data_IF_838756121804
#
_entry.id   IF_838756121804
#
_cell.length_a   1.000
_cell.length_b   1.000
_cell.length_c   1.000
_cell.angle_alpha   90.00
_cell.angle_beta   90.00
_cell.angle_gamma   90.00
#
_symmetry.space_group_name_H-M   'P 1'
#
loop_
_entity.id
_entity.type
_entity.pdbx_description
1 polymer ?
#
# COMPACT_ATOMS: atom_id res chain seq x y z
N UNK A 1 -8.69 -3.36 -4.75
CA UNK A 1 -8.06 -2.52 -4.70
C UNK A 1 -7.11 -2.28 -4.20
N UNK A 2 -5.61 -1.60 -4.40
CA UNK A 2 -4.51 -1.87 -3.40
C UNK A 2 -3.75 -0.54 -3.19
N UNK A 3 -2.95 -0.34 -2.36
CA UNK A 3 -2.27 0.94 -1.97
C UNK A 3 -0.86 1.01 -2.52
N UNK A 4 -0.18 -0.16 -3.09
CA UNK A 4 0.72 -0.18 -3.76
C UNK A 4 0.72 0.60 -5.09
N UNK A 5 -0.83 1.04 -5.94
CA UNK A 5 -0.78 2.21 -6.67
C UNK A 5 -0.43 3.66 -5.94
N UNK A 6 -0.15 4.12 -4.62
CA UNK A 6 0.45 5.38 -4.33
C UNK A 6 1.66 4.94 -4.45
N UNK A 7 2.07 4.41 -4.80
CA UNK A 7 3.99 5.05 -4.76
C UNK A 7 4.51 5.64 -5.97
N UNK A 8 2.80 6.38 -6.70
CA UNK A 8 3.34 6.88 -7.72
C UNK A 8 3.78 8.75 -7.08
N UNK A 9 3.01 8.51 -6.24
CA UNK A 9 3.28 9.85 -4.83
C UNK A 9 4.87 9.67 -5.09
N UNK A 10 5.13 8.85 -4.13
CA UNK A 10 6.90 9.09 -4.03
C UNK A 10 7.34 9.00 -5.24
N UNK A 11 7.23 8.82 -6.26
CA UNK A 11 8.21 9.02 -7.63
C UNK A 11 8.08 10.81 -8.45
N UNK A 12 6.53 11.12 -8.04
CA UNK A 12 5.97 12.62 -8.16
C UNK A 12 6.77 13.23 -7.70
N UNK A 13 6.93 12.83 -6.02
CA UNK A 13 7.95 14.19 -5.44
C UNK A 13 8.97 13.79 -5.28
N UNK A 14 9.62 12.30 -5.56
CA UNK A 14 11.22 12.85 -6.44
C UNK A 14 11.45 13.38 -7.66
N UNK A 15 10.65 13.37 -8.56
CA UNK A 15 10.73 14.15 -9.57
C UNK A 15 11.04 15.32 -9.29
N UNK A 16 10.00 16.18 -8.25
CA UNK A 16 9.77 17.46 -7.98
C UNK A 16 11.09 18.28 -6.92
N UNK A 17 11.51 16.93 -6.49
CA UNK A 17 12.32 17.37 -5.16
C UNK A 17 11.76 17.90 -4.01
N UNK A 18 10.28 17.59 -3.92
CA UNK A 18 9.70 17.82 -2.53
C UNK A 18 9.65 16.46 -1.52
N UNK A 19 9.90 16.89 -0.53
CA UNK A 19 9.18 15.75 1.01
C UNK A 19 8.06 15.03 0.40
N UNK A 20 8.18 13.72 0.96
CA UNK A 20 7.48 12.57 0.86
C UNK A 20 6.29 12.79 2.46
N UNK A 21 5.88 13.65 2.44
CA UNK A 21 5.10 14.31 3.69
C UNK A 21 3.51 13.04 3.96
N UNK A 22 3.62 12.47 5.17
CA UNK A 22 2.45 11.82 5.21
C UNK A 22 0.71 12.92 4.92
N UNK A 23 0.16 11.89 3.91
CA UNK A 23 -1.44 12.80 3.65
C UNK A 23 -2.37 11.68 4.59
N UNK A 24 -1.99 11.95 5.97
CA UNK A 24 -3.07 10.80 6.78
C UNK A 24 -2.79 11.54 8.45
N UNK A 25 -3.83 10.54 9.21
CA UNK A 25 -4.25 11.06 10.63
C UNK A 25 -3.52 10.80 11.52
N UNK A 26 -3.27 11.24 12.39
CA UNK A 26 -2.22 10.73 13.84
C UNK A 26 -2.93 9.18 14.40
N UNK A 27 -3.96 8.89 13.93
CA UNK A 27 -4.51 7.59 14.73
C UNK A 27 -4.01 6.63 13.24
N UNK A 28 -3.98 7.19 11.87
CA UNK A 28 -3.05 6.17 11.23
C UNK A 28 -1.77 5.53 11.25
N UNK A 29 -1.02 7.04 12.13
CA UNK A 29 0.30 7.39 12.13
C UNK A 29 0.64 6.45 13.20
N UNK A 30 0.39 6.63 13.75
CA UNK A 30 0.89 6.03 15.12
C UNK A 30 -0.03 4.85 15.63
N UNK A 31 -0.72 4.57 15.49
CA UNK A 31 -1.95 2.96 15.59
C UNK A 31 -1.26 2.01 14.26
N UNK A 32 -1.72 1.01 15.35
CA UNK A 32 -1.40 -1.12 14.71
C UNK A 32 -2.27 -0.64 12.75
N UNK A 33 -2.06 -1.47 12.06
CA UNK A 33 -2.23 -1.56 10.91
C UNK A 33 -2.08 -3.12 10.58
N UNK A 34 -2.80 -3.37 10.05
CA UNK A 34 -2.32 -4.95 9.12
C UNK A 34 -3.03 -4.30 8.19
N UNK A 35 -2.74 -5.49 7.09
CA UNK A 35 -2.71 -5.38 5.00
C UNK A 35 -2.79 -7.31 4.96
N UNK A 36 -3.44 -7.09 3.97
CA UNK A 36 -3.37 -8.38 3.36
C UNK A 36 -2.69 -8.77 1.84
N UNK A 37 -1.55 -9.58 1.75
CA UNK A 37 -0.86 -9.84 0.37
C UNK A 37 -1.71 -10.21 -0.32
N UNK A 38 -1.42 -9.66 -1.71
CA UNK A 38 -2.21 -10.41 -2.78
C UNK A 38 -1.57 -11.69 -2.76
N UNK A 39 -0.88 -12.72 -2.82
CA UNK A 39 -0.51 -13.95 -2.91
C UNK A 39 -0.71 -14.36 -2.28
N UNK A 40 -0.83 -14.00 -0.49
CA UNK A 40 -1.51 -14.75 0.31
C UNK A 40 -2.97 -14.92 0.41
N UNK A 41 -3.51 -13.76 -0.23
CA UNK A 41 -4.90 -13.92 -0.43
C UNK A 41 -5.37 -15.08 -1.59
N UNK A 42 -4.58 -14.90 -2.58
CA UNK A 42 -4.31 -16.50 -3.59
C UNK A 42 -4.29 -17.89 -2.95
N UNK A 43 -3.56 -17.81 -1.88
CA UNK A 43 -3.38 -19.00 -1.18
C UNK A 43 -4.10 -19.85 -0.23
N UNK A 44 -4.77 -18.65 0.26
CA UNK A 44 -5.68 -18.53 1.22
C UNK A 44 -7.17 -19.44 0.38
N UNK A 45 -7.88 -18.60 -0.45
CA UNK A 45 -8.41 -18.85 -1.55
C UNK A 45 -8.16 -20.31 -1.84
N UNK A 46 -6.95 -20.71 -2.66
CA UNK A 46 -6.44 -22.01 -3.13
C UNK A 46 -6.86 -22.87 -2.07
N UNK A 47 -6.38 -23.01 -0.76
CA UNK A 47 -6.95 -23.12 0.37
C UNK A 47 -8.28 -23.87 0.73
N UNK A 48 -9.34 -22.49 0.46
CA UNK A 48 -10.71 -22.87 0.92
C UNK A 48 -11.54 -23.45 -0.54
N UNK A 49 -10.97 -23.55 -1.31
CA UNK A 49 -11.12 -24.49 -2.66
C UNK A 49 -10.73 -26.01 -2.25
N UNK A 50 -10.01 -26.44 -1.65
CA UNK A 50 -9.34 -28.05 -2.18
C UNK A 50 -9.57 -28.58 -0.76
N UNK A 51 -9.15 -27.89 0.63
CA UNK A 51 -9.40 -28.29 1.72
C UNK A 51 -11.18 -28.36 2.62
N UNK A 52 -11.41 -29.86 2.86
CA UNK A 52 -12.82 -30.11 3.37
C UNK A 52 -13.20 -29.33 4.17
N UNK A 53 -12.04 -29.33 5.39
CA UNK A 53 -12.23 -28.23 6.48
C UNK A 53 -12.28 -26.93 6.15
N UNK A 54 -12.18 -26.39 5.03
CA UNK A 54 -12.55 -24.88 4.73
C UNK A 54 -14.25 -25.11 4.12
N UNK A 55 -14.64 -25.50 3.90
CA UNK A 55 -15.79 -25.77 3.30
C UNK A 55 -17.28 -24.93 3.49
N UNK A 56 -17.84 -24.21 3.49
CA UNK A 56 -19.02 -23.57 3.55
C UNK A 56 -18.94 -22.72 5.19
N UNK A 57 -17.74 -22.02 5.09
CA UNK A 57 -17.49 -21.51 6.20
C UNK A 57 -16.66 -19.91 5.54
N UNK A 58 -16.98 -19.15 6.15
CA UNK A 58 -16.15 -17.45 6.12
C UNK A 58 -15.02 -17.38 7.07
N UNK A 59 -13.77 -16.98 6.29
CA UNK A 59 -12.96 -16.57 7.05
C UNK A 59 -11.76 -15.03 6.48
N UNK A 60 -11.55 -14.58 7.79
CA UNK A 60 -10.40 -13.40 7.49
C UNK A 60 -9.19 -14.09 6.51
N UNK A 61 -8.67 -12.69 6.04
CA UNK A 61 -7.15 -13.39 5.40
C UNK A 61 -6.36 -12.04 5.76
N UNK A 62 -5.49 -11.86 6.81
CA UNK A 62 -4.59 -10.96 6.98
C UNK A 62 -3.18 -11.30 7.00
N UNK A 63 -1.89 -10.74 6.91
CA UNK A 63 -0.60 -11.52 7.36
C UNK A 63 0.23 -11.52 8.11
N UNK A 64 -0.88 -11.66 9.37
CA UNK A 64 -0.61 -12.75 10.67
C UNK A 64 0.61 -11.60 11.74
N UNK A 65 0.88 -9.89 11.17
CA UNK A 65 1.38 -9.57 11.64
C UNK A 65 0.80 -7.91 11.90
N UNK A 66 1.46 -7.11 12.62
CA UNK A 66 0.90 -5.63 12.26
C UNK A 66 2.23 -4.84 12.23
N UNK A 67 2.07 -3.47 11.68
CA UNK A 67 2.57 -2.26 11.55
C UNK A 67 2.03 -1.28 11.93
N UNK A 68 3.00 -0.26 11.98
CA UNK A 68 2.52 1.29 11.31
C UNK A 68 3.06 2.26 10.54
N UNK A 69 1.97 2.80 10.23
CA UNK A 69 2.05 3.63 8.66
C UNK A 69 3.95 4.71 9.19
N UNK A 70 3.78 4.92 9.99
CA UNK A 70 5.59 5.48 10.58
C UNK A 70 6.32 4.96 9.76
N UNK A 71 6.64 3.85 10.08
CA UNK A 71 7.52 2.41 9.85
C UNK A 71 7.36 2.13 8.22
N UNK A 72 6.43 2.30 8.01
CA UNK A 72 6.43 1.72 6.75
C UNK A 72 6.92 2.79 5.29
N UNK A 73 6.46 4.30 5.78
CA UNK A 73 6.70 5.68 5.30
C UNK A 73 8.12 6.02 5.08
N UNK A 74 8.97 5.73 6.12
CA UNK A 74 9.97 5.23 5.67
C UNK A 74 10.84 4.25 4.71
N UNK A 75 10.44 3.35 4.92
CA UNK A 75 10.30 2.11 3.91
C UNK A 75 10.42 2.35 2.48
N UNK A 76 9.05 3.15 2.52
CA UNK A 76 8.73 4.10 1.09
C UNK A 76 9.51 5.00 0.39
N UNK A 77 10.23 6.18 1.40
CA UNK A 77 10.79 6.91 1.03
C UNK A 77 12.45 6.40 0.61
N UNK A 78 12.73 5.49 1.75
CA UNK A 78 14.27 4.93 1.23
C UNK A 78 14.27 3.91 -0.30
N UNK A 79 13.33 3.72 -0.28
CA UNK A 79 12.76 2.70 -1.91
C UNK A 79 12.80 3.74 -3.10
N UNK A 80 12.33 4.78 -2.82
CA UNK A 80 12.78 5.85 -4.06
C UNK A 80 13.30 6.59 -3.76
N UNK A 81 14.54 6.88 -2.76
CA UNK A 81 15.24 7.44 -2.29
C UNK A 81 14.92 8.85 -2.34
N UNK A 82 13.63 9.51 -1.69
CA UNK A 82 13.14 10.87 -1.60
C UNK A 82 13.25 10.85 -0.12
N UNK A 83 12.93 12.62 0.12
CA UNK A 83 12.98 12.73 1.32
C UNK A 83 11.75 12.61 2.34
N UNK A 84 12.54 12.14 3.68
CA UNK A 84 11.37 11.26 4.38
C UNK A 84 10.76 12.81 4.88
N UNK A 85 9.44 13.00 4.49
CA UNK A 85 7.91 13.90 5.74
C UNK A 85 7.43 12.51 6.54
N UNK A 86 7.36 12.79 7.37
CA UNK A 86 6.81 12.15 8.69
C UNK A 86 4.87 12.73 8.15
N UNK A 87 4.53 12.57 9.57
CA UNK A 87 3.03 12.88 9.80
C UNK A 87 3.56 14.57 10.58
N UNK A 88 2.45 15.64 10.03
CA UNK A 88 2.60 17.02 10.74
C UNK A 88 1.28 17.39 11.14
N UNK A 89 1.27 17.60 12.60
CA UNK A 89 0.19 17.96 13.77
C UNK A 89 -0.54 19.07 13.09
N UNK A 90 -1.84 19.06 12.85
CA UNK A 90 -2.57 20.06 12.11
C UNK A 90 -2.78 20.30 10.76
N UNK A 91 -1.92 19.47 9.84
CA UNK A 91 -2.13 19.56 8.30
C UNK A 91 -3.25 17.90 7.62
N UNK A 92 -4.13 18.88 7.48
CA UNK A 92 -5.34 17.68 6.56
C UNK A 92 -5.27 17.75 5.68
N UNK A 93 -4.20 16.67 4.84
CA UNK A 93 -3.82 16.76 3.10
C UNK A 93 -4.38 15.35 2.85
N UNK A 94 -5.07 15.71 1.50
CA UNK A 94 -5.69 14.12 0.85
C UNK A 94 -4.74 14.46 -0.39
N UNK A 95 -4.44 12.97 -0.72
CA UNK A 95 -3.68 12.57 -1.99
C UNK A 95 -5.05 12.98 -3.10
N UNK A 96 -6.28 13.30 -3.12
CA UNK A 96 -7.02 13.98 -4.05
C UNK A 96 -7.09 15.16 -4.28
N UNK A 97 -6.60 16.27 -3.03
CA UNK A 97 -6.51 17.47 -3.53
C UNK A 97 -4.29 17.32 -3.76
N UNK A 98 -3.53 16.79 -3.08
CA UNK A 98 -1.83 17.22 -4.18
C UNK A 98 -1.97 16.50 -5.51
N UNK A 99 -2.43 15.45 -5.64
CA UNK A 99 -2.22 14.58 -6.89
C UNK A 99 -3.55 15.53 -7.61
N UNK A 100 -4.20 15.94 -7.67
CA UNK A 100 -5.15 16.78 -8.56
C UNK A 100 -5.05 17.18 -9.84
N UNK A 101 -3.85 17.73 -10.07
CA UNK A 101 -2.83 18.90 -11.26
C UNK A 101 -1.60 17.80 -11.71
N UNK A 102 -1.47 17.01 -11.23
CA UNK A 102 0.23 16.34 -11.67
C UNK A 102 -0.40 15.12 -12.55
N UNK A 103 -1.14 15.16 -13.82
CA UNK A 103 -1.13 14.53 -14.74
C UNK A 103 -0.60 14.82 -15.97
N UNK A 104 -0.10 15.85 -16.33
CA UNK A 104 1.43 16.38 -16.71
C UNK A 104 2.59 16.01 -16.37
N UNK A 105 2.67 16.35 -15.14
CA UNK A 105 4.07 15.73 -14.34
C UNK A 105 3.91 13.82 -14.57
N UNK A 106 2.90 13.31 -14.04
CA UNK A 106 3.03 11.83 -14.35
C UNK A 106 3.45 11.41 -15.82
N UNK A 107 2.95 12.02 -16.95
CA UNK A 107 3.55 11.80 -18.50
C UNK A 107 4.87 11.98 -18.70
N UNK A 108 5.22 12.92 -18.12
CA UNK A 108 7.18 13.56 -17.69
C UNK A 108 7.61 12.18 -17.21
N UNK A 109 6.92 12.08 -15.83
CA UNK A 109 7.81 11.09 -15.02
C UNK A 109 7.91 9.62 -16.07
N UNK A 110 6.55 9.18 -17.15
CA UNK A 110 6.31 7.97 -17.84
C UNK A 110 7.48 7.64 -19.03
N UNK A 111 7.15 8.89 -19.69
CA UNK A 111 7.87 9.50 -20.61
C UNK A 111 9.50 9.51 -20.61
N UNK A 112 9.97 10.10 -19.76
CA UNK A 112 11.29 10.25 -19.09
C UNK A 112 12.16 8.58 -18.33
N UNK A 113 11.56 7.82 -17.76
CA UNK A 113 11.89 6.75 -17.51
C UNK A 113 11.18 5.37 -18.59
N UNK A 114 10.73 5.93 -19.68
CA UNK A 114 10.17 5.07 -20.16
C UNK A 114 9.45 3.59 -19.51
N UNK A 115 8.25 4.60 -19.04
CA UNK A 115 7.45 3.39 -18.73
C UNK A 115 6.45 3.07 -19.16
N UNK A 116 5.94 1.76 -18.70
CA UNK A 116 4.42 1.82 -19.22
C UNK A 116 3.35 2.76 -19.06
N UNK A 117 3.01 2.87 -20.58
CA UNK A 117 2.08 3.89 -20.52
C UNK A 117 0.74 3.86 -19.98
N UNK A 118 0.92 4.38 -19.06
CA UNK A 118 -0.40 4.48 -17.63
C UNK A 118 -0.83 6.55 -17.89
N UNK A 119 -2.38 6.55 -17.51
CA UNK A 119 -2.32 7.90 -16.73
C UNK A 119 -2.53 7.67 -15.48
N UNK A 120 -2.27 8.19 -14.50
CA UNK A 120 -2.20 9.18 -13.63
C UNK A 120 -3.56 8.55 -12.80
N UNK A 121 -4.78 8.43 -12.88
CA UNK A 121 -6.19 8.51 -12.48
C UNK A 121 -6.34 6.63 -12.70
N UNK A 122 -5.33 6.14 -13.55
CA UNK A 122 -5.59 4.39 -13.56
C UNK A 122 -4.32 3.93 -12.22
N UNK A 123 -3.27 4.82 -12.16
CA UNK A 123 -2.33 3.77 -10.96
C UNK A 123 -2.48 4.19 -9.82
N UNK A 124 -3.36 5.97 -9.81
CA UNK A 124 -3.09 6.80 -8.74
C UNK A 124 -4.99 6.51 -7.58
N UNK A 125 -5.16 5.58 -7.12
CA UNK A 125 -6.49 5.69 -6.60
C UNK A 125 -6.69 6.33 -4.96
N UNK A 126 -6.55 7.49 -5.50
CA UNK A 126 -6.50 8.80 -4.47
C UNK A 126 -7.65 8.26 -3.56
N UNK A 127 -8.97 8.49 -3.52
CA UNK A 127 -9.72 8.54 -2.80
C UNK A 127 -9.76 6.82 -1.79
N UNK A 128 -9.47 5.96 -2.00
CA UNK A 128 -9.01 4.76 -1.40
C UNK A 128 -8.30 5.22 -0.37
N UNK A 129 -6.78 5.30 -0.68
CA UNK A 129 -5.41 5.60 -0.44
C UNK A 129 -6.20 6.83 1.05
N UNK A 130 -7.01 7.84 1.00
CA UNK A 130 -7.21 9.19 1.76
C UNK A 130 -8.30 8.13 2.57
N UNK A 131 -9.13 7.18 2.64
CA UNK A 131 -9.76 6.24 3.50
C UNK A 131 -8.71 5.73 4.36
N UNK A 132 -7.98 4.78 3.83
CA UNK A 132 -6.76 4.28 4.54
C UNK A 132 -6.35 5.38 5.80
N UNK A 133 -5.68 6.15 4.83
CA UNK A 133 -4.42 6.98 5.97
C UNK A 133 -5.71 8.09 6.61
N UNK A 134 -6.60 8.31 6.58
CA UNK A 134 -7.49 8.95 7.49
C UNK A 134 -7.92 8.51 8.76
N UNK A 135 -8.49 7.21 8.56
CA UNK A 135 -8.65 6.32 9.47
C UNK A 135 -7.75 5.71 10.24
N UNK A 136 -8.27 5.72 12.00
CA UNK A 136 -7.58 4.31 12.71
C UNK A 136 -8.34 2.57 11.52
N UNK A 137 -6.95 2.10 11.68
CA UNK A 137 -7.66 0.39 11.26
C UNK A 137 -7.85 -0.42 12.16
N UNK A 138 -9.06 -1.15 11.74
CA UNK A 138 -9.74 -2.02 12.95
C UNK A 138 -8.88 -3.47 12.43
N UNK A 139 -8.42 -3.87 13.51
CA UNK A 139 -7.49 -4.93 13.27
C UNK A 139 -8.54 -6.28 13.03
N UNK A 140 -8.04 -7.39 11.68
CA UNK A 140 -8.96 -8.96 12.18
C UNK A 140 -8.64 -9.81 13.36
N UNK A 141 -8.90 -11.13 12.74
CA UNK A 141 -8.26 -12.44 13.17
C UNK A 141 -7.83 -13.28 12.52
N UNK A 142 -7.08 -13.71 12.46
CA UNK A 142 -6.52 -15.11 11.85
C UNK A 142 -6.93 -16.52 12.64
N UNK A 143 -7.10 -16.26 13.46
CA UNK A 143 -7.86 -17.32 14.38
C UNK A 143 -8.45 -18.71 13.96
N UNK A 144 -9.17 -18.36 13.16
CA UNK A 144 -10.39 -19.20 12.42
C UNK A 144 -9.40 -19.56 11.62
N UNK A 145 -9.03 -19.25 10.31
CA UNK A 145 -8.14 -19.86 9.71
C UNK A 145 -6.97 -20.47 9.97
N UNK A 146 -6.46 -20.20 10.90
CA UNK A 146 -5.46 -21.62 11.46
C UNK A 146 -5.81 -22.31 12.17
N UNK A 147 -6.71 -22.31 12.91
CA UNK A 147 -7.58 -23.65 13.31
C UNK A 147 -8.51 -24.21 12.15
N UNK A 148 -8.62 -24.00 11.20
CA UNK A 148 -9.15 -24.94 10.44
C UNK A 148 -7.55 -25.25 9.46
N UNK A 149 -6.69 -24.67 9.77
CA UNK A 149 -5.46 -25.45 8.79
C UNK A 149 -4.99 -24.57 8.12
N UNK A 150 -4.87 -23.73 7.81
CA UNK A 150 -4.80 -22.23 6.96
C UNK A 150 -3.28 -21.36 8.24
N UNK A 151 -2.06 -22.25 7.82
CA UNK A 151 -0.84 -21.32 8.41
C UNK A 151 0.11 -20.03 7.48
N UNK A 152 -0.55 -20.16 6.21
CA UNK A 152 -0.58 -19.27 6.06
C UNK A 152 0.28 -17.68 6.09
N UNK A 153 1.07 -16.74 5.87
CA UNK A 153 1.66 -15.81 7.07
C UNK A 153 2.59 -14.96 5.82
N UNK A 154 2.37 -14.13 6.01
CA UNK A 154 3.82 -12.93 5.14
C UNK A 154 4.06 -11.78 6.43
N UNK A 155 5.53 -11.35 6.48
CA UNK A 155 5.67 -10.68 6.97
C UNK A 155 5.55 -8.92 6.03
N UNK A 156 4.64 -8.12 6.21
CA UNK A 156 4.25 -7.17 5.93
C UNK A 156 5.19 -6.49 5.33
N UNK A 157 6.49 -6.03 5.94
CA UNK A 157 7.63 -5.25 5.77
C UNK A 157 8.14 -5.66 4.26
N UNK A 158 8.31 -6.84 4.42
CA UNK A 158 9.02 -7.82 3.27
C UNK A 158 8.18 -7.51 2.11
N UNK A 159 7.05 -7.97 2.33
CA UNK A 159 5.44 -7.96 1.32
C UNK A 159 5.66 -6.30 0.91
N UNK A 160 5.29 -5.60 1.61
CA UNK A 160 5.80 -3.86 1.01
C UNK A 160 6.61 -4.02 -0.22
N UNK A 161 7.80 -4.11 0.20
CA UNK A 161 9.53 -3.81 -0.73
C UNK A 161 9.08 -5.21 -1.73
N UNK A 162 8.93 -6.61 -1.42
CA UNK A 162 8.20 -7.42 -3.00
C UNK A 162 7.23 -6.82 -3.81
N UNK A 163 6.35 -6.24 -3.51
CA UNK A 163 5.36 -5.54 -4.13
C UNK A 163 5.50 -4.30 -4.88
N UNK A 164 6.25 -2.95 -4.19
CA UNK A 164 7.27 -2.12 -4.29
C UNK A 164 7.92 -2.12 -5.91
N UNK A 165 8.94 -3.04 -5.25
CA UNK A 165 9.47 -4.00 -6.87
C UNK A 165 9.18 -4.73 -8.14
N UNK A 166 8.17 -5.11 -7.85
CA UNK A 166 7.13 -5.80 -8.67
C UNK A 166 6.58 -4.31 -9.58
N UNK A 167 6.16 -3.69 -8.90
CA UNK A 167 5.72 -1.86 -9.53
C UNK A 167 6.86 -1.73 -10.53
N UNK A 168 8.12 -1.68 -10.08
CA UNK A 168 9.15 -1.22 -10.48
C UNK A 168 9.62 -2.18 -11.58
N UNK A 169 10.01 -3.60 -11.74
CA UNK A 169 9.69 -4.25 -12.52
C UNK A 169 8.93 -4.27 -13.77
N UNK A 170 7.71 -4.24 -13.43
CA UNK A 170 6.88 -3.92 -14.53
C UNK A 170 6.73 -2.29 -15.06
N UNK A 171 7.50 -1.71 -14.69
CA UNK A 171 7.75 -0.15 -15.35
C UNK A 171 6.46 0.20 -14.77
N UNK A 172 5.50 0.23 -13.86
CA UNK A 172 4.44 1.16 -13.86
C UNK A 172 5.39 2.45 -13.05
N UNK A 173 6.21 2.32 -12.27
CA UNK A 173 6.92 3.49 -11.55
C UNK A 173 8.68 3.46 -11.75
N UNK A 174 9.38 3.94 -11.88
CA UNK A 174 10.65 4.19 -11.67
C UNK A 174 11.24 3.80 -11.20
#
# INVERSE_FOLDING_TARGET
MNLVGTLCVAAICKHEGIVLRFPGRKAAWDGYSDCSDADLIAEHQIWGAVDPYAKNEAFNVSNGDVFKWKNFWKVLAEQFGVEYGGYEEGQTLTLQELMRDKGSVWDEIVRENGLTPTKLEDVGIWWFADIILGNQCPLDSMNKSKEHGFLGFRNSKNSLISWIDKAKAYKIVP
#
